data_IF_824045378662
#
_entry.id   IF_824045378662
#
_cell.length_a   1.000
_cell.length_b   1.000
_cell.length_c   1.000
_cell.angle_alpha   90.00
_cell.angle_beta   90.00
_cell.angle_gamma   90.00
#
_symmetry.space_group_name_H-M   'P 1'
#
loop_
_entity.id
_entity.type
_entity.pdbx_description
1 polymer ?
#
# COMPACT_ATOMS: atom_id res chain seq x y z
N UNK A 1 0.29 -23.19 27.81
CA UNK A 1 -0.28 -23.21 26.52
C UNK A 1 0.34 -22.05 25.27
N UNK A 2 0.94 -22.45 24.59
CA UNK A 2 2.04 -21.19 24.14
C UNK A 2 1.42 -20.72 23.18
N UNK A 3 0.78 -19.66 23.24
CA UNK A 3 0.02 -18.84 22.63
C UNK A 3 0.58 -18.63 21.09
N UNK A 4 0.74 -19.09 19.85
CA UNK A 4 0.90 -19.55 18.38
C UNK A 4 1.32 -17.89 18.30
N UNK A 5 2.59 -17.38 18.15
CA UNK A 5 2.58 -16.15 18.02
C UNK A 5 2.03 -15.66 16.36
N UNK A 6 1.24 -15.22 16.09
CA UNK A 6 0.66 -14.71 15.19
C UNK A 6 1.62 -13.61 14.04
N UNK A 7 1.71 -14.04 13.03
CA UNK A 7 2.78 -13.02 12.30
C UNK A 7 2.30 -11.92 12.59
N UNK A 8 3.22 -10.84 12.59
CA UNK A 8 2.84 -9.31 13.04
C UNK A 8 2.14 -8.27 12.25
N UNK A 9 2.06 -8.54 10.96
CA UNK A 9 0.82 -7.99 10.07
C UNK A 9 -0.31 -8.56 10.43
N UNK A 10 -0.53 -9.90 10.86
CA UNK A 10 -2.07 -10.71 10.95
C UNK A 10 -2.62 -9.66 12.38
N UNK A 11 -1.59 -9.26 13.44
CA UNK A 11 -1.92 -8.94 14.59
C UNK A 11 -2.13 -7.49 14.05
N UNK A 12 -1.28 -6.70 13.52
CA UNK A 12 -1.60 -5.43 12.80
C UNK A 12 -2.96 -5.33 12.40
N UNK A 13 -3.25 -6.19 11.51
CA UNK A 13 -4.49 -6.23 10.81
C UNK A 13 -5.78 -6.18 11.67
N UNK A 14 -5.83 -7.02 13.17
CA UNK A 14 -6.38 -7.81 13.82
C UNK A 14 -6.53 -5.97 14.63
N UNK A 15 -5.25 -5.56 14.85
CA UNK A 15 -5.31 -4.10 15.06
C UNK A 15 -6.54 -3.16 14.75
N UNK A 16 -6.45 -3.07 13.52
CA UNK A 16 -6.80 -1.86 12.35
C UNK A 16 -8.37 -2.30 12.46
N UNK A 17 -9.02 -3.73 13.02
CA UNK A 17 -10.68 -3.84 13.42
C UNK A 17 -11.19 -3.43 12.30
N UNK A 18 -12.11 -2.14 12.61
CA UNK A 18 -13.58 -2.44 11.25
C UNK A 18 -12.44 -1.64 10.32
N UNK A 19 -11.74 -0.91 10.02
CA UNK A 19 -10.87 0.17 8.92
C UNK A 19 -9.97 -0.75 8.37
N UNK A 20 -9.98 -2.23 8.59
CA UNK A 20 -9.32 -3.22 7.48
C UNK A 20 -9.70 -2.81 6.20
N UNK A 21 -10.86 -2.52 5.76
CA UNK A 21 -12.41 -2.09 4.81
C UNK A 21 -10.96 -0.82 3.68
N UNK A 22 -10.75 0.43 4.74
CA UNK A 22 -9.92 0.87 4.05
C UNK A 22 -8.52 0.74 3.68
N UNK A 23 -7.68 -0.11 4.48
CA UNK A 23 -6.52 -0.79 3.79
C UNK A 23 -6.92 -1.30 2.42
N UNK A 24 -7.70 -2.43 2.53
CA UNK A 24 -8.17 -3.22 0.97
C UNK A 24 -8.36 -2.96 -0.38
N UNK A 25 -9.33 -1.44 0.39
CA UNK A 25 -9.77 -0.29 -0.75
C UNK A 25 -8.20 0.15 -1.33
N UNK A 26 -7.56 0.69 -0.50
CA UNK A 26 -6.15 1.10 -0.74
C UNK A 26 -5.53 0.24 -1.83
N UNK A 27 -5.05 -0.89 -1.06
CA UNK A 27 -4.03 -1.94 -1.60
C UNK A 27 -5.12 -2.24 -3.28
N UNK A 28 -6.65 -2.29 -3.70
CA UNK A 28 -7.07 -2.57 -5.16
C UNK A 28 -6.70 -1.23 -5.78
N UNK A 29 -6.98 -0.47 -5.60
CA UNK A 29 -6.36 1.02 -5.98
C UNK A 29 -4.79 0.85 -6.44
N UNK A 30 -3.90 0.35 -5.60
CA UNK A 30 -2.49 0.18 -5.61
C UNK A 30 -2.51 -0.75 -7.09
N UNK A 31 -2.98 -1.17 -6.48
CA UNK A 31 -3.07 -2.67 -8.28
C UNK A 31 -3.72 -2.05 -9.72
N UNK A 32 -4.38 -1.47 -8.79
CA UNK A 32 -5.28 -0.43 -10.27
C UNK A 32 -4.11 0.55 -10.68
N UNK A 33 -3.21 1.11 -10.02
CA UNK A 33 -2.21 1.86 -10.64
C UNK A 33 -1.30 1.32 -10.84
N UNK A 34 -0.62 -0.10 -10.68
CA UNK A 34 0.37 -0.68 -10.83
C UNK A 34 -0.47 -1.00 -12.82
N UNK A 35 -1.18 -1.47 -12.85
CA UNK A 35 -1.78 -2.00 -13.84
C UNK A 35 -1.59 -0.62 -15.17
N UNK A 36 -2.28 0.28 -14.17
CA UNK A 36 -1.96 1.83 -15.10
C UNK A 36 -0.63 2.14 -15.55
N UNK A 37 0.12 1.77 -14.70
CA UNK A 37 1.69 2.10 -14.94
C UNK A 37 2.36 1.48 -16.21
N UNK A 38 1.76 0.15 -16.40
CA UNK A 38 1.84 -0.74 -17.40
C UNK A 38 1.74 -0.43 -18.72
N UNK A 39 0.37 0.07 -18.92
CA UNK A 39 0.01 0.55 -20.20
C UNK A 39 1.16 1.49 -21.15
N UNK A 40 1.70 2.41 -20.40
CA UNK A 40 2.38 3.38 -21.35
C UNK A 40 3.68 2.97 -22.28
N UNK A 41 4.24 1.83 -21.46
CA UNK A 41 5.24 0.91 -22.05
C UNK A 41 4.75 0.23 -23.32
N UNK A 42 3.50 -0.26 -23.16
CA UNK A 42 2.92 -1.35 -23.83
C UNK A 42 2.73 -0.45 -25.04
N UNK A 43 1.79 0.86 -24.97
CA UNK A 43 1.87 1.90 -25.99
C UNK A 43 2.84 1.92 -26.83
N UNK A 44 3.86 2.67 -25.96
CA UNK A 44 5.40 3.45 -26.52
C UNK A 44 5.48 1.92 -27.70
N UNK A 45 5.92 0.77 -27.31
CA UNK A 45 6.18 -0.21 -28.34
C UNK A 45 5.42 -0.58 -29.37
N UNK A 46 3.76 -0.54 -29.46
CA UNK A 46 3.55 -0.23 -30.31
C UNK A 46 3.07 1.05 -31.09
N UNK A 47 3.55 2.30 -30.56
CA UNK A 47 4.00 3.27 -31.73
C UNK A 47 4.64 3.00 -32.45
N UNK A 48 6.24 2.25 -31.80
CA UNK A 48 7.66 2.30 -32.47
C UNK A 48 6.86 1.35 -33.19
N UNK A 49 6.37 0.36 -33.23
CA UNK A 49 6.04 -0.89 -34.55
C UNK A 49 5.07 0.09 -35.81
N UNK A 50 3.93 0.79 -35.21
CA UNK A 50 3.43 1.12 -36.31
C UNK A 50 4.37 2.55 -37.24
N UNK A 51 5.37 2.84 -36.43
CA UNK A 51 5.80 3.81 -36.97
C UNK A 51 7.19 3.57 -38.33
N UNK A 52 7.59 1.94 -37.60
CA UNK A 52 8.65 1.21 -38.67
C UNK A 52 7.18 0.76 -39.87
N UNK A 53 6.13 -0.07 -39.41
CA UNK A 53 5.07 -0.78 -40.73
C UNK A 53 4.82 0.81 -41.88
N UNK A 54 4.86 1.73 -41.11
CA UNK A 54 4.29 2.96 -42.30
C UNK A 54 2.85 3.59 -42.30
N UNK A 55 2.49 2.49 -41.44
CA UNK A 55 0.55 2.54 -41.84
C UNK A 55 0.01 2.64 -40.09
N UNK A 56 -0.28 3.68 -39.66
CA UNK A 56 -1.26 3.91 -38.73
C UNK A 56 -1.14 5.10 -38.17
N UNK A 57 -1.83 5.46 -37.28
CA UNK A 57 -1.95 6.57 -36.34
C UNK A 57 -1.22 6.49 -34.81
N UNK A 58 0.05 6.61 -34.56
CA UNK A 58 1.11 6.84 -33.80
C UNK A 58 0.70 7.44 -32.87
N UNK A 59 -0.16 9.19 -32.68
CA UNK A 59 -0.88 9.44 -31.87
C UNK A 59 -1.98 8.80 -30.92
N UNK A 60 -2.68 8.07 -31.85
CA UNK A 60 -3.93 7.37 -30.65
C UNK A 60 -3.07 6.77 -29.66
N UNK A 61 -1.98 6.24 -29.98
CA UNK A 61 -1.38 5.32 -28.62
C UNK A 61 -0.62 6.50 -27.59
N UNK A 62 -0.29 7.36 -28.03
CA UNK A 62 0.17 8.60 -27.33
C UNK A 62 -1.09 9.17 -26.29
N UNK A 63 -2.07 9.32 -26.99
CA UNK A 63 -3.20 9.37 -25.95
C UNK A 63 -3.81 8.49 -24.92
N UNK A 64 -3.85 7.18 -25.79
CA UNK A 64 -3.84 6.25 -24.55
C UNK A 64 -2.98 5.96 -23.52
N UNK A 65 -1.54 5.60 -23.48
CA UNK A 65 -0.94 6.50 -23.09
C UNK A 65 -0.59 7.47 -22.22
N UNK A 66 -1.04 8.15 -22.28
CA UNK A 66 -1.17 10.06 -21.05
C UNK A 66 -2.36 10.04 -20.45
N UNK A 67 -3.86 8.68 -20.80
CA UNK A 67 -4.84 8.73 -20.39
C UNK A 67 -4.50 7.73 -18.96
N UNK A 68 -3.77 6.34 -19.57
CA UNK A 68 -3.26 5.75 -18.36
C UNK A 68 -2.28 6.21 -16.99
N UNK A 69 -1.73 7.34 -17.96
CA UNK A 69 -0.70 8.03 -16.98
C UNK A 69 -1.60 8.69 -16.31
N UNK A 70 -2.45 9.26 -16.53
CA UNK A 70 -3.64 10.18 -15.58
C UNK A 70 -4.54 9.26 -14.58
N UNK A 71 -4.42 8.21 -15.12
CA UNK A 71 -5.40 6.82 -14.49
C UNK A 71 -4.70 6.36 -13.22
N UNK A 72 -3.32 6.28 -13.78
CA UNK A 72 -2.07 5.81 -12.15
C UNK A 72 -2.22 6.88 -11.36
N UNK A 73 -2.23 8.08 -11.91
CA UNK A 73 -1.62 8.92 -10.63
C UNK A 73 -3.07 9.16 -9.91
N UNK A 74 -4.27 8.87 -10.55
CA UNK A 74 -5.95 9.19 -9.83
C UNK A 74 -6.05 8.49 -8.77
N UNK A 75 -5.64 6.79 -9.72
CA UNK A 75 -5.72 5.30 -8.65
C UNK A 75 -4.73 5.77 -7.86
N UNK A 76 -3.29 6.45 -7.84
CA UNK A 76 -2.54 5.85 -6.58
C UNK A 76 -3.03 7.10 -4.92
N UNK A 77 -3.81 8.80 -5.88
CA UNK A 77 -4.52 9.51 -4.68
C UNK A 77 -5.33 8.57 -4.05
N UNK A 78 -6.49 7.96 -4.24
CA UNK A 78 -6.74 7.41 -3.48
C UNK A 78 -6.86 6.54 -3.28
N UNK A 79 -5.97 5.34 -3.62
CA UNK A 79 -4.79 4.36 -2.50
C UNK A 79 -4.36 4.58 -1.39
N UNK A 80 -3.85 6.14 -1.54
CA UNK A 80 -3.13 7.02 -0.09
C UNK A 80 -3.71 7.20 0.80
N UNK A 81 -4.79 7.93 0.38
CA UNK A 81 -5.85 8.67 1.01
C UNK A 81 -6.60 7.51 1.80
N UNK A 82 -6.54 6.38 1.61
CA UNK A 82 -7.46 5.42 1.54
C UNK A 82 -6.83 5.15 2.64
N UNK A 83 -5.66 4.57 2.64
CA UNK A 83 -4.81 4.18 3.43
C UNK A 83 -3.87 5.07 4.36
N UNK A 84 -4.35 6.43 4.37
CA UNK A 84 -3.72 7.17 5.38
C UNK A 84 -4.85 7.14 6.60
N UNK A 85 -6.07 7.00 5.94
CA UNK A 85 -7.84 6.90 6.92
C UNK A 85 -7.52 5.66 7.70
N UNK A 86 -7.02 4.79 7.15
CA UNK A 86 -7.05 3.61 7.67
C UNK A 86 -5.92 3.38 8.85
N UNK A 87 -4.65 3.92 8.28
CA UNK A 87 -3.49 4.57 9.10
C UNK A 87 -3.82 4.91 10.44
N UNK A 88 -4.07 6.07 10.47
CA UNK A 88 -4.24 7.61 11.27
C UNK A 88 -5.83 6.69 12.42
N UNK A 89 -6.89 5.96 11.89
CA UNK A 89 -7.81 5.10 12.78
C UNK A 89 -7.44 4.48 13.43
N UNK A 90 -6.41 3.63 13.28
CA UNK A 90 -5.64 2.63 13.40
C UNK A 90 -4.83 2.71 14.93
N UNK A 91 -3.89 3.82 14.41
CA UNK A 91 -3.36 4.71 15.39
C UNK A 91 -4.29 4.74 16.63
N UNK A 92 -5.11 5.99 16.26
CA UNK A 92 -5.81 6.55 17.59
C UNK A 92 -6.41 5.42 18.65
N UNK A 93 -7.04 3.97 17.76
CA UNK A 93 -7.08 3.01 18.51
C UNK A 93 -6.70 2.46 19.72
N UNK A 94 -5.25 2.37 19.08
CA UNK A 94 -3.92 1.52 19.83
C UNK A 94 -3.86 2.81 20.77
N UNK A 95 -3.45 4.03 20.04
CA UNK A 95 -2.95 5.35 21.40
C UNK A 95 -4.03 5.47 22.65
N UNK A 96 -5.04 5.71 22.38
CA UNK A 96 -6.54 4.88 23.19
C UNK A 96 -6.31 3.84 24.49
N UNK A 97 -6.12 2.85 23.63
CA UNK A 97 -5.95 1.68 24.41
C UNK A 97 -4.70 1.41 25.27
N UNK A 98 -3.44 2.06 24.61
CA UNK A 98 -2.63 2.22 25.37
C UNK A 98 -2.45 3.43 26.72
N UNK A 99 -2.88 4.16 26.50
CA UNK A 99 -3.33 5.31 27.23
C UNK A 99 -4.25 5.20 28.51
N UNK A 100 -5.15 4.08 28.16
CA UNK A 100 -6.29 3.11 29.40
C UNK A 100 -5.56 2.38 30.15
N UNK A 101 -4.99 1.51 29.75
CA UNK A 101 -3.81 0.98 30.07
C UNK A 101 -3.25 1.67 31.01
N UNK A 102 -2.51 2.26 30.92
CA UNK A 102 -1.34 2.95 31.59
C UNK A 102 -2.08 3.82 32.55
N UNK A 103 -3.75 4.23 32.68
CA UNK A 103 -4.04 4.83 33.48
C UNK A 103 -4.62 3.89 34.83
N UNK A 104 -4.47 2.84 34.76
CA UNK A 104 -4.80 1.88 35.44
C UNK A 104 -3.90 0.89 36.00
N UNK A 105 -2.55 1.76 35.70
CA UNK A 105 -1.70 0.64 36.43
C UNK A 105 -1.23 1.41 37.56
N UNK A 106 -0.48 0.87 38.60
CA UNK A 106 -0.83 1.40 39.85
C UNK A 106 0.90 2.31 39.83
N UNK A 107 1.11 3.74 40.96
CA UNK A 107 2.65 4.71 40.69
C UNK A 107 4.00 3.58 40.65
N UNK A 108 4.18 2.50 41.65
CA UNK A 108 4.90 2.13 41.31
C UNK A 108 5.81 1.68 40.27
N UNK A 109 4.65 1.62 39.03
CA UNK A 109 5.04 0.80 37.49
C UNK A 109 6.02 2.63 37.32
N UNK A 110 5.66 3.52 37.73
CA UNK A 110 6.18 4.80 36.95
C UNK A 110 7.30 5.14 37.98
N UNK A 111 7.44 4.74 39.01
CA UNK A 111 9.33 4.92 39.77
C UNK A 111 10.18 3.82 39.27
N UNK A 112 9.46 2.85 38.64
CA UNK A 112 10.47 1.42 37.98
C UNK A 112 10.41 1.63 36.66
N UNK A 113 10.10 2.77 35.53
CA UNK A 113 10.14 2.70 34.38
C UNK A 113 10.32 4.25 33.81
N UNK A 114 11.22 4.62 33.24
CA UNK A 114 11.53 6.46 33.22
C UNK A 114 10.25 6.75 32.02
N UNK A 115 9.67 8.27 32.56
CA UNK A 115 8.93 8.78 31.79
C UNK A 115 9.19 8.59 30.26
N UNK A 116 10.72 9.00 29.86
CA UNK A 116 10.89 8.52 28.28
C UNK A 116 10.90 7.09 27.92
N UNK A 117 11.05 6.65 28.48
CA UNK A 117 10.69 4.78 27.75
C UNK A 117 9.22 5.07 27.19
N UNK A 118 8.06 5.64 28.58
CA UNK A 118 6.58 5.44 28.02
C UNK A 118 6.15 6.60 26.97
N UNK A 119 6.94 7.37 27.02
CA UNK A 119 6.71 8.37 25.67
C UNK A 119 7.24 8.12 24.67
N UNK A 120 8.63 7.22 24.30
CA UNK A 120 8.92 6.37 22.75
C UNK A 120 7.81 5.46 22.54
N UNK A 121 7.31 4.66 23.45
CA UNK A 121 6.59 3.62 23.17
C UNK A 121 5.16 4.50 22.27
N UNK A 122 5.09 5.36 23.16
CA UNK A 122 3.63 5.88 22.82
C UNK A 122 3.52 6.79 21.07
N UNK A 123 4.42 7.23 21.14
CA UNK A 123 5.27 8.09 20.50
C UNK A 123 5.65 7.81 19.58
N UNK A 124 6.72 6.96 19.54
CA UNK A 124 7.78 6.96 18.49
C UNK A 124 7.38 5.38 17.48
N UNK A 125 7.46 4.30 18.54
CA UNK A 125 7.26 3.14 18.48
C UNK A 125 5.05 2.82 17.63
N UNK A 126 4.29 3.70 18.14
CA UNK A 126 3.10 3.97 17.50
C UNK A 126 3.19 4.21 16.33
N UNK A 127 3.91 5.05 16.13
CA UNK A 127 4.18 6.13 14.35
C UNK A 127 4.98 4.99 13.30
N UNK A 128 5.75 4.12 14.17
CA UNK A 128 6.19 3.12 13.22
C UNK A 128 4.99 2.39 12.76
N UNK A 129 4.26 2.16 13.29
CA UNK A 129 3.07 1.28 12.96
C UNK A 129 2.27 1.95 11.84
N UNK A 130 1.97 3.64 11.92
CA UNK A 130 1.19 4.09 11.02
C UNK A 130 2.75 3.97 9.60
N UNK A 131 3.51 4.12 9.52
CA UNK A 131 4.61 4.41 8.12
C UNK A 131 4.49 3.25 8.10
N UNK A 132 4.24 1.82 8.13
CA UNK A 132 4.31 0.41 7.42
C UNK A 132 2.37 0.54 7.29
N UNK A 133 1.36 1.30 8.02
CA UNK A 133 0.13 0.97 7.26
C UNK A 133 -0.26 1.68 5.89
N UNK A 134 0.51 2.83 6.14
CA UNK A 134 0.37 4.20 5.30
C UNK A 134 1.09 3.45 3.83
N UNK A 135 1.82 3.47 3.73
CA UNK A 135 3.12 3.35 2.90
C UNK A 135 3.40 1.67 2.68
N UNK A 136 3.98 1.08 3.69
CA UNK A 136 4.06 -0.35 2.87
C UNK A 136 3.04 -1.30 2.55
N UNK A 137 2.10 -1.21 2.99
CA UNK A 137 0.91 -1.89 2.89
C UNK A 137 0.90 -2.03 0.85
N UNK A 138 0.66 -0.42 0.79
CA UNK A 138 0.33 0.21 -0.86
C UNK A 138 1.50 -0.81 -1.55
N UNK A 139 2.62 0.48 -0.98
CA UNK A 139 3.88 0.12 -2.01
C UNK A 139 4.14 -1.61 -1.92
N UNK A 140 4.08 -2.82 -1.07
CA UNK A 140 4.39 -4.09 -1.07
C UNK A 140 3.72 -4.59 -2.37
N UNK A 141 2.27 -4.03 -2.46
CA UNK A 141 1.21 -4.85 -2.83
C UNK A 141 1.57 -4.71 -4.07
N UNK A 142 1.21 -3.45 -4.99
CA UNK A 142 2.40 -2.71 -6.15
C UNK A 142 3.93 -3.48 -6.49
N UNK A 143 4.41 -3.42 -5.76
CA UNK A 143 5.53 -4.02 -6.09
C UNK A 143 5.89 -5.64 -6.61
N UNK A 144 4.65 -6.07 -5.78
CA UNK A 144 4.70 -7.75 -6.00
C UNK A 144 3.84 -7.95 -7.32
N UNK A 145 2.67 -7.46 -7.58
CA UNK A 145 1.69 -6.88 -8.92
C UNK A 145 2.50 -6.81 -10.10
N UNK A 146 3.89 -5.53 -9.92
CA UNK A 146 4.42 -5.11 -11.35
C UNK A 146 4.96 -6.26 -11.90
N UNK A 147 6.22 -7.27 -11.38
CA UNK A 147 6.86 -8.37 -12.44
C UNK A 147 5.58 -9.55 -12.85
N UNK A 148 4.69 -9.49 -11.77
CA UNK A 148 3.91 -10.62 -12.16
C UNK A 148 2.47 -10.46 -13.33
N UNK A 149 2.14 -8.99 -13.70
CA UNK A 149 1.50 -8.33 -14.69
C UNK A 149 2.88 -8.46 -15.78
N UNK A 150 3.90 -8.07 -15.44
CA UNK A 150 5.25 -8.15 -16.63
C UNK A 150 5.14 -9.51 -17.44
N UNK A 151 5.27 -10.96 -16.05
CA UNK A 151 5.15 -12.00 -16.55
C UNK A 151 4.36 -12.27 -17.21
N UNK A 152 3.22 -12.72 -16.86
CA UNK A 152 1.65 -12.74 -17.62
C UNK A 152 1.88 -11.91 -18.96
N UNK A 153 2.41 -11.06 -19.25
CA UNK A 153 2.21 -10.40 -20.24
C UNK A 153 3.17 -10.74 -21.35
N UNK A 154 4.22 -11.00 -21.13
CA UNK A 154 5.40 -11.69 -21.75
C UNK A 154 5.30 -13.08 -22.16
N UNK A 155 4.39 -14.14 -21.22
CA UNK A 155 3.72 -15.20 -21.29
C UNK A 155 2.60 -15.40 -22.68
N UNK A 156 1.52 -13.91 -22.79
CA UNK A 156 1.20 -13.81 -23.96
C UNK A 156 1.67 -13.52 -25.60
N UNK A 157 2.31 -13.03 -25.32
CA UNK A 157 3.71 -12.81 -26.46
C UNK A 157 4.62 -13.97 -26.84
N UNK A 158 5.16 -14.36 -26.07
CA UNK A 158 5.71 -15.70 -26.41
C UNK A 158 5.21 -17.17 -26.35
N UNK A 159 3.90 -17.61 -26.22
CA UNK A 159 3.11 -18.83 -26.29
C UNK A 159 3.38 -19.34 -27.39
N UNK A 160 3.35 -18.57 -28.76
CA UNK A 160 3.03 -19.84 -30.06
C UNK A 160 4.63 -20.13 -30.54
N UNK A 161 5.77 -20.02 -29.66
CA UNK A 161 6.88 -20.89 -30.52
C UNK A 161 7.19 -22.10 -29.61
#
# INVERSE_FOLDING_TARGET
MEKKRKSGTAYLMQLAGKYKLHLFVSALFGIASALCSFVPYVMVYRSILVLLDGEGNALRYGLIAAAAIAGKFLCSIVSGTFSHIGAFNTLYNVRTQISRHIAKVNLGFFTDHASGEIKKVIIEDVERIERFLAHQIPDVTSAICAPVIVFIYLLTINVPM
#
